data_IF_114105376829
#
_entry.id   IF_114105376829
#
_cell.length_a   1.000
_cell.length_b   1.000
_cell.length_c   1.000
_cell.angle_alpha   90.00
_cell.angle_beta   90.00
_cell.angle_gamma   90.00
#
_symmetry.space_group_name_H-M   'P 1'
#
loop_
_entity.id
_entity.type
_entity.pdbx_description
1 polymer ?
#
# COMPACT_ATOMS: atom_id res chain seq x y z
N UNK A 1 -23.77 -39.41 10.19
CA UNK A 1 -23.39 -38.88 11.12
C UNK A 1 -22.85 -37.83 10.65
N UNK A 2 -23.30 -36.48 10.76
CA UNK A 2 -22.46 -35.33 10.25
C UNK A 2 -21.67 -34.80 11.88
N UNK A 3 -20.34 -35.16 11.89
CA UNK A 3 -19.40 -34.97 12.53
C UNK A 3 -19.61 -33.57 12.77
N UNK A 4 -20.07 -32.96 13.63
CA UNK A 4 -19.49 -31.08 14.23
C UNK A 4 -18.30 -30.72 14.14
N UNK A 5 -17.26 -30.90 13.06
CA UNK A 5 -16.11 -30.57 13.85
C UNK A 5 -15.75 -29.06 13.79
N UNK A 6 -16.48 -28.45 14.83
CA UNK A 6 -16.11 -27.11 14.94
C UNK A 6 -14.76 -26.55 15.47
N UNK A 7 -13.73 -26.51 14.36
CA UNK A 7 -12.15 -26.42 14.05
C UNK A 7 -11.67 -24.55 14.88
N UNK A 8 -12.58 -24.30 15.94
CA UNK A 8 -12.47 -23.02 16.16
C UNK A 8 -12.71 -22.71 17.93
N UNK A 9 -12.02 -22.12 18.25
CA UNK A 9 -12.32 -21.75 20.02
C UNK A 9 -13.02 -20.17 19.67
N UNK A 10 -14.49 -19.84 20.04
CA UNK A 10 -14.94 -18.70 19.56
C UNK A 10 -14.55 -17.26 20.36
N UNK A 11 -13.59 -16.96 20.71
CA UNK A 11 -12.92 -15.93 21.51
C UNK A 11 -12.15 -15.26 20.64
N UNK A 12 -12.43 -15.33 19.77
CA UNK A 12 -11.76 -14.45 18.45
C UNK A 12 -12.61 -13.89 16.89
N UNK A 13 -13.78 -14.42 17.57
CA UNK A 13 -14.84 -14.67 16.23
C UNK A 13 -15.55 -13.33 15.60
N UNK A 14 -15.20 -12.38 14.32
CA UNK A 14 -16.14 -11.60 14.01
C UNK A 14 -17.04 -11.87 12.97
N UNK A 15 -18.03 -12.39 12.57
CA UNK A 15 -18.68 -12.57 11.48
C UNK A 15 -18.70 -13.68 10.44
N UNK A 16 -18.14 -14.59 10.98
CA UNK A 16 -17.61 -15.60 9.67
C UNK A 16 -16.45 -15.94 9.36
N UNK A 17 -15.55 -14.87 10.16
CA UNK A 17 -14.20 -14.75 9.80
C UNK A 17 -12.84 -15.24 10.74
N UNK A 18 -11.67 -15.76 10.74
CA UNK A 18 -10.94 -15.53 11.12
C UNK A 18 -9.84 -14.74 10.99
N UNK A 19 -9.28 -13.67 11.80
CA UNK A 19 -7.83 -13.42 10.96
C UNK A 19 -6.61 -14.01 12.42
N UNK A 20 -5.84 -14.43 11.82
CA UNK A 20 -4.16 -15.44 11.75
C UNK A 20 -3.79 -14.15 12.20
N UNK A 21 -2.74 -14.20 13.57
CA UNK A 21 -2.32 -13.24 14.53
C UNK A 21 -0.77 -13.29 14.36
N UNK A 22 0.69 -12.99 13.39
CA UNK A 22 1.68 -13.46 13.69
C UNK A 22 1.84 -13.18 14.64
N UNK A 23 2.68 -14.31 15.90
CA UNK A 23 3.56 -14.70 17.02
C UNK A 23 2.14 -15.07 18.39
N UNK A 24 1.05 -14.42 17.59
CA UNK A 24 -0.30 -14.69 18.65
C UNK A 24 -0.47 -16.11 18.48
N UNK A 25 -0.98 -17.07 19.12
CA UNK A 25 -2.04 -18.22 18.96
C UNK A 25 -2.98 -18.15 18.97
N UNK A 26 -3.35 -17.52 17.57
CA UNK A 26 -4.84 -17.56 17.14
C UNK A 26 -5.12 -19.12 17.42
N UNK A 27 -6.16 -19.07 18.04
CA UNK A 27 -6.59 -20.30 18.81
C UNK A 27 -7.76 -21.58 17.86
N UNK A 28 -6.82 -21.60 16.53
CA UNK A 28 -7.24 -23.17 15.75
C UNK A 28 -7.48 -23.73 16.66
N UNK A 29 -8.33 -24.97 16.82
CA UNK A 29 -9.29 -25.65 17.46
C UNK A 29 -8.19 -26.72 18.03
N UNK A 30 -8.65 -27.25 19.26
CA UNK A 30 -7.23 -28.00 20.11
C UNK A 30 -7.35 -28.84 19.41
N UNK A 31 -8.33 -29.40 18.79
CA UNK A 31 -8.52 -31.04 18.16
C UNK A 31 -7.15 -30.77 16.34
N UNK A 32 -7.42 -29.84 16.35
CA UNK A 32 -6.51 -29.60 14.52
C UNK A 32 -4.91 -30.15 14.78
N UNK A 33 -4.46 -30.95 13.83
CA UNK A 33 -3.02 -31.55 13.92
C UNK A 33 -2.44 -30.28 14.04
N UNK A 34 -1.02 -30.35 14.79
CA UNK A 34 -0.42 -29.35 14.93
C UNK A 34 0.65 -28.71 13.87
N UNK A 35 0.68 -30.00 12.87
CA UNK A 35 1.17 -30.13 11.44
C UNK A 35 0.55 -29.22 10.59
N UNK A 36 -0.70 -29.09 10.63
CA UNK A 36 -1.82 -28.56 9.71
C UNK A 36 -1.76 -27.15 10.24
N UNK A 37 -1.91 -26.97 12.08
CA UNK A 37 -2.34 -25.82 12.37
C UNK A 37 -0.42 -24.83 11.98
N UNK A 38 0.44 -25.34 12.13
CA UNK A 38 1.62 -25.06 11.19
C UNK A 38 1.41 -24.54 10.13
N UNK A 39 1.24 -25.20 9.21
CA UNK A 39 1.38 -24.56 8.08
C UNK A 39 0.26 -23.68 7.72
N UNK A 40 -0.73 -23.59 8.26
CA UNK A 40 -2.07 -22.51 7.99
C UNK A 40 -1.37 -21.47 8.81
N UNK A 41 -0.38 -21.12 9.81
CA UNK A 41 -0.08 -20.28 10.12
C UNK A 41 1.24 -19.60 9.58
N UNK A 42 2.07 -20.42 9.04
CA UNK A 42 2.95 -20.20 8.22
C UNK A 42 2.64 -19.34 6.65
N UNK A 43 1.69 -19.96 5.68
CA UNK A 43 1.12 -19.43 5.06
C UNK A 43 0.31 -18.55 4.73
N UNK A 44 -0.50 -18.45 5.95
CA UNK A 44 -1.86 -17.46 5.87
C UNK A 44 -1.70 -16.59 7.28
N UNK A 45 -0.50 -16.49 7.74
CA UNK A 45 0.20 -15.29 8.81
C UNK A 45 -0.55 -14.24 8.29
N UNK A 46 -1.21 -13.74 9.57
CA UNK A 46 -2.17 -12.32 9.02
C UNK A 46 -2.62 -11.89 8.01
N UNK A 47 -3.08 -13.12 7.29
CA UNK A 47 -4.46 -12.99 6.68
C UNK A 47 -5.79 -12.92 7.36
N UNK A 48 -6.81 -12.51 7.03
CA UNK A 48 -7.99 -12.89 7.43
C UNK A 48 -9.02 -13.21 6.14
N UNK A 49 -9.37 -15.00 6.61
CA UNK A 49 -10.00 -15.58 6.31
C UNK A 49 -11.45 -16.25 6.26
N UNK A 50 -12.28 -16.21 5.15
CA UNK A 50 -13.26 -16.98 5.88
C UNK A 50 -13.41 -18.23 6.49
N UNK A 51 -14.26 -18.81 7.52
CA UNK A 51 -14.47 -20.24 7.66
C UNK A 51 -14.72 -21.41 6.72
N UNK A 52 -15.34 -20.78 5.72
CA UNK A 52 -15.47 -21.80 4.91
C UNK A 52 -14.18 -21.83 3.72
N UNK A 53 -13.37 -20.91 3.41
CA UNK A 53 -12.20 -21.30 3.00
C UNK A 53 -11.12 -21.53 3.75
N UNK A 54 -11.04 -21.20 5.46
CA UNK A 54 -10.33 -22.08 6.40
C UNK A 54 -10.41 -23.59 6.34
N UNK A 55 -11.74 -23.75 6.31
CA UNK A 55 -12.20 -24.97 6.17
C UNK A 55 -11.58 -26.09 5.40
N UNK A 56 -12.24 -25.34 4.03
CA UNK A 56 -11.43 -26.08 2.82
C UNK A 56 -9.60 -26.47 2.85
N UNK A 57 -9.00 -25.34 3.13
CA UNK A 57 -7.42 -25.11 3.32
C UNK A 57 -7.39 -26.15 4.30
N UNK A 58 -7.93 -26.31 5.87
CA UNK A 58 -7.81 -27.48 6.21
C UNK A 58 -7.93 -28.72 5.95
N UNK A 59 -9.22 -28.93 5.44
CA UNK A 59 -9.45 -30.35 4.52
C UNK A 59 -8.28 -30.57 3.53
N UNK A 60 -8.11 -30.07 3.30
CA UNK A 60 -6.94 -29.84 2.08
C UNK A 60 -5.81 -30.33 2.80
N UNK A 61 -5.52 -29.89 3.84
CA UNK A 61 -3.95 -30.13 4.34
C UNK A 61 -4.11 -31.50 5.53
N UNK A 62 -4.78 -31.66 5.71
CA UNK A 62 -5.25 -33.09 6.58
C UNK A 62 -4.58 -34.26 5.55
N UNK A 63 -4.21 -33.97 4.28
CA UNK A 63 -3.55 -35.01 3.16
C UNK A 63 -2.56 -34.83 3.13
N UNK A 64 -1.78 -35.14 3.87
CA UNK A 64 0.24 -34.87 3.44
C UNK A 64 0.65 -34.79 2.05
N UNK A 65 -0.25 -35.70 1.47
CA UNK A 65 0.12 -35.51 -0.25
C UNK A 65 -0.52 -34.05 -0.92
N UNK A 66 -1.49 -33.32 -0.11
CA UNK A 66 -2.07 -32.23 -1.00
C UNK A 66 -1.21 -31.05 -0.14
N UNK A 67 -0.41 -31.26 1.30
CA UNK A 67 -0.04 -30.00 1.77
C UNK A 67 1.37 -29.64 0.60
N UNK A 68 2.13 -31.04 0.46
CA UNK A 68 3.59 -30.76 -0.35
C UNK A 68 3.11 -30.00 -1.65
N UNK A 69 1.91 -30.34 -2.38
CA UNK A 69 1.37 -29.89 -3.35
C UNK A 69 0.88 -28.65 -3.64
N UNK A 70 0.35 -28.01 -2.69
CA UNK A 70 -0.08 -26.82 -2.58
C UNK A 70 1.30 -25.63 -2.08
N UNK A 71 2.03 -26.22 -1.18
CA UNK A 71 3.03 -25.39 -1.23
C UNK A 71 3.73 -25.37 -2.09
N UNK A 72 4.46 -26.14 -3.28
CA UNK A 72 4.98 -26.44 -4.32
C UNK A 72 4.01 -25.55 -5.29
N UNK A 73 2.81 -25.44 -5.20
CA UNK A 73 1.77 -24.62 -5.93
C UNK A 73 2.12 -23.19 -6.06
N UNK A 74 1.89 -23.09 -4.65
CA UNK A 74 2.51 -21.32 -3.97
C UNK A 74 3.88 -21.29 -4.15
N UNK A 75 4.96 -21.74 -4.09
CA UNK A 75 6.26 -21.45 -4.33
C UNK A 75 6.32 -21.34 -5.61
N UNK A 76 5.64 -22.37 -6.68
CA UNK A 76 5.53 -22.20 -8.06
C UNK A 76 5.37 -21.46 -9.16
N UNK A 77 3.87 -20.59 -8.00
CA UNK A 77 2.97 -19.32 -8.22
C UNK A 77 4.22 -17.78 -8.10
N UNK A 78 5.18 -18.07 -7.00
CA UNK A 78 6.06 -16.76 -6.45
C UNK A 78 7.09 -17.31 -6.97
N UNK A 79 7.72 -18.31 -8.24
CA UNK A 79 8.81 -18.43 -8.94
C UNK A 79 8.14 -18.05 -10.06
N UNK A 80 6.90 -18.31 -10.65
CA UNK A 80 6.54 -17.52 -12.47
C UNK A 80 6.02 -16.10 -12.30
N UNK A 81 5.65 -15.53 -11.42
CA UNK A 81 5.27 -14.16 -11.56
C UNK A 81 3.90 -14.74 -12.26
N UNK A 82 2.78 -15.48 -12.14
CA UNK A 82 1.90 -15.76 -12.94
C UNK A 82 0.42 -15.23 -11.94
N UNK A 83 -0.25 -14.49 -13.01
CA UNK A 83 -1.19 -13.83 -12.20
C UNK A 83 -2.84 -14.80 -11.58
N UNK A 84 -3.33 -14.32 -10.31
CA UNK A 84 -3.82 -15.25 -9.58
C UNK A 84 -5.12 -14.25 -9.35
N UNK A 85 -6.10 -13.80 -9.26
CA UNK A 85 -6.97 -12.75 -9.02
C UNK A 85 -6.71 -12.05 -8.00
N UNK A 86 -7.00 -10.72 -7.93
CA UNK A 86 -6.79 -9.62 -6.67
C UNK A 86 -6.71 -10.19 -5.31
N UNK A 87 -7.20 -11.08 -4.52
CA UNK A 87 -6.81 -12.14 -3.69
C UNK A 87 -5.56 -12.55 -3.48
N UNK A 88 -4.92 -12.56 -4.69
CA UNK A 88 -2.74 -12.91 -4.58
C UNK A 88 -2.33 -11.91 -4.99
N UNK A 89 -2.78 -10.11 -5.22
CA UNK A 89 -1.90 -8.64 -4.54
C UNK A 89 -1.88 -9.05 -3.51
N UNK A 90 -2.39 -9.50 -1.88
CA UNK A 90 -2.42 -9.24 -1.03
C UNK A 90 -1.29 -10.04 -0.22
N UNK A 91 -0.87 -11.48 -1.19
CA UNK A 91 -0.06 -12.36 -1.06
C UNK A 91 1.70 -11.52 -1.55
N UNK A 92 1.27 -11.34 -2.68
CA UNK A 92 2.19 -9.99 -3.60
C UNK A 92 3.25 -9.06 -2.66
N UNK A 93 2.35 -8.19 -2.17
CA UNK A 93 3.03 -7.41 -1.16
C UNK A 93 3.94 -8.05 0.07
N UNK A 94 3.37 -9.40 0.14
CA UNK A 94 4.12 -9.69 1.11
C UNK A 94 5.07 -10.39 1.03
N UNK A 95 5.92 -10.83 -0.63
CA UNK A 95 7.21 -10.80 -1.22
C UNK A 95 8.13 -9.59 -1.57
N UNK A 96 7.63 -8.15 -1.24
CA UNK A 96 8.39 -7.31 -1.12
C UNK A 96 9.38 -6.83 -0.19
N UNK A 97 9.57 -7.41 0.53
CA UNK A 97 10.03 -7.30 2.08
C UNK A 97 11.82 -8.36 2.23
N UNK A 98 11.98 -8.81 0.93
CA UNK A 98 13.25 -9.40 0.74
C UNK A 98 14.63 -8.38 1.50
N UNK A 99 14.67 -7.02 1.66
CA UNK A 99 15.70 -6.59 2.02
C UNK A 99 15.52 -5.42 2.86
N UNK A 100 14.10 -4.85 3.01
CA UNK A 100 14.60 -3.72 4.39
C UNK A 100 12.83 -4.13 5.31
N UNK A 101 13.82 -3.74 6.73
CA UNK A 101 12.46 -4.44 7.57
C UNK A 101 11.24 -3.52 7.30
N UNK A 102 9.76 -3.80 6.55
CA UNK A 102 8.65 -3.36 6.78
C UNK A 102 7.75 -3.72 7.30
N UNK A 103 7.70 -4.00 8.39
CA UNK A 103 6.26 -4.72 9.51
C UNK A 103 5.29 -4.42 8.59
N UNK A 104 3.96 -5.20 8.90
CA UNK A 104 2.60 -4.99 8.20
C UNK A 104 2.29 -3.93 8.79
N UNK A 105 1.76 -3.25 7.21
CA UNK A 105 1.25 -1.19 7.54
C UNK A 105 -0.20 -2.05 7.89
N UNK A 106 -0.91 -1.17 8.93
CA UNK A 106 -2.14 -1.35 9.19
C UNK A 106 -3.05 -0.13 8.72
N UNK A 107 -3.68 -0.04 8.33
CA UNK A 107 -4.89 1.31 7.65
C UNK A 107 -6.33 0.56 8.15
N UNK A 108 -6.87 1.96 8.75
CA UNK A 108 -8.34 1.86 9.01
C UNK A 108 -9.67 1.43 7.94
N UNK A 109 -10.34 0.23 8.69
CA UNK A 109 -10.72 -0.60 8.00
C UNK A 109 -12.20 0.74 7.15
N UNK A 110 -12.21 1.74 7.18
CA UNK A 110 -13.30 2.81 6.35
C UNK A 110 -12.93 3.35 4.92
N UNK A 111 -11.60 2.97 4.87
CA UNK A 111 -11.18 3.02 3.21
C UNK A 111 -10.75 2.29 2.41
N UNK A 112 -10.70 0.71 3.10
CA UNK A 112 -11.08 -0.38 2.08
C UNK A 112 -12.12 -0.42 1.69
N UNK A 113 -12.53 -0.45 0.55
CA UNK A 113 -13.08 -0.72 -0.63
C UNK A 113 -12.93 0.16 -1.86
N UNK A 114 -12.46 0.09 -3.23
CA UNK A 114 -12.01 0.42 -4.27
C UNK A 114 -11.39 1.90 -4.85
N UNK A 115 -10.77 2.36 -3.32
CA UNK A 115 -10.27 3.77 -4.09
C UNK A 115 -9.01 3.91 -3.79
N UNK A 116 -8.46 2.75 -3.21
CA UNK A 116 -6.65 3.26 -2.96
C UNK A 116 -6.01 2.14 -3.95
N UNK A 117 -6.13 1.73 -5.04
CA UNK A 117 -5.78 0.92 -6.09
C UNK A 117 -3.91 1.29 -6.57
N UNK A 118 -4.37 2.67 -7.07
CA UNK A 118 -3.08 3.05 -7.48
C UNK A 118 -2.03 3.89 -6.64
N UNK A 119 -2.11 3.85 -5.29
CA UNK A 119 -1.49 3.88 -4.08
C UNK A 119 -0.52 2.70 -4.00
N UNK A 120 -1.67 1.71 -3.86
CA UNK A 120 -0.96 0.32 -3.66
C UNK A 120 0.34 -0.15 -4.55
N UNK A 121 -0.66 -0.37 -6.43
CA UNK A 121 0.19 -0.12 -7.20
C UNK A 121 1.47 0.68 -7.19
N UNK A 122 1.16 2.17 -7.13
CA UNK A 122 2.85 2.45 -7.07
C UNK A 122 3.55 2.74 -5.68
N UNK A 123 3.16 2.31 -4.52
CA UNK A 123 3.96 1.75 -3.26
C UNK A 123 4.91 0.89 -3.86
N UNK A 124 4.32 -0.55 -4.04
CA UNK A 124 4.69 -1.69 -4.72
C UNK A 124 5.94 -1.30 -6.02
N UNK A 125 5.94 -0.38 -6.73
CA UNK A 125 6.78 -0.25 -8.02
C UNK A 125 7.68 0.41 -7.39
N UNK A 126 7.69 1.50 -6.41
CA UNK A 126 8.97 1.81 -6.16
C UNK A 126 9.25 1.75 -5.04
N UNK A 127 8.65 0.30 -4.36
CA UNK A 127 9.84 -0.63 -3.02
C UNK A 127 10.23 -1.32 -4.12
N UNK A 128 10.06 -1.87 -5.00
CA UNK A 128 10.65 -3.08 -5.95
C UNK A 128 11.38 -2.56 -7.12
N UNK A 129 11.21 -1.38 -7.58
CA UNK A 129 11.78 -0.98 -9.09
C UNK A 129 12.17 0.21 -8.88
N UNK A 130 11.71 1.32 -8.39
CA UNK A 130 11.38 2.59 -8.33
C UNK A 130 13.26 3.28 -7.21
N UNK A 131 13.33 2.30 -6.66
CA UNK A 131 14.79 2.78 -5.27
C UNK A 131 15.49 3.96 -6.05
N UNK A 132 16.44 3.73 -6.85
CA UNK A 132 16.58 5.03 -8.13
C UNK A 132 15.82 6.45 -7.31
N UNK A 133 14.25 6.94 -7.41
CA UNK A 133 13.56 7.61 -7.01
C UNK A 133 13.51 8.14 -5.72
N UNK A 134 13.59 6.72 -4.94
CA UNK A 134 13.17 6.81 -3.36
C UNK A 134 14.26 6.71 -2.17
N UNK A 135 15.33 6.33 -2.55
CA UNK A 135 16.79 5.66 -1.36
C UNK A 135 16.91 7.44 -1.59
N UNK A 136 17.17 7.39 -0.03
CA UNK A 136 17.87 8.47 0.57
C UNK A 136 17.36 10.14 0.02
N UNK A 137 15.74 10.32 -0.22
CA UNK A 137 15.56 11.07 -0.97
C UNK A 137 14.36 11.46 0.07
N UNK A 138 13.81 13.03 -0.11
CA UNK A 138 12.70 13.54 0.52
C UNK A 138 11.68 13.70 -0.24
N UNK A 139 10.35 12.95 0.42
CA UNK A 139 9.03 12.56 -0.03
C UNK A 139 7.94 13.78 0.48
N UNK A 140 7.31 14.15 -0.60
CA UNK A 140 5.88 14.67 -0.25
C UNK A 140 4.77 14.25 -1.20
N UNK A 141 3.84 13.57 -0.01
CA UNK A 141 2.93 13.25 -1.13
C UNK A 141 1.41 14.13 -0.28
N UNK A 142 1.36 14.44 -2.19
CA UNK A 142 -0.06 15.31 -2.40
C UNK A 142 -1.45 14.71 -2.63
N UNK A 143 -2.50 14.98 -1.41
CA UNK A 143 -3.54 14.39 -1.51
C UNK A 143 -3.32 12.40 -0.81
N UNK A 144 -2.90 12.53 0.33
CA UNK A 144 -1.89 11.23 0.64
C UNK A 144 -3.45 10.12 1.41
N UNK A 145 -4.10 10.98 1.53
CA UNK A 145 -5.86 10.09 1.70
C UNK A 145 -5.59 9.33 3.30
N UNK A 146 -5.83 8.25 3.15
CA UNK A 146 -5.13 7.63 4.21
C UNK A 146 -3.45 7.09 4.81
N UNK A 147 -2.75 7.88 3.76
CA UNK A 147 -1.36 8.05 3.68
C UNK A 147 -0.59 6.86 3.70
N UNK A 148 -1.17 5.94 2.76
CA UNK A 148 -0.55 4.22 2.01
C UNK A 148 0.35 4.33 1.85
N UNK A 149 0.69 5.26 0.59
CA UNK A 149 2.00 4.69 0.06
C UNK A 149 3.18 5.71 0.32
N UNK A 150 3.02 7.18 1.40
CA UNK A 150 4.03 7.71 2.02
C UNK A 150 4.27 6.79 3.26
N UNK A 151 3.55 6.55 4.04
CA UNK A 151 3.22 5.45 5.09
C UNK A 151 4.79 4.25 4.80
N UNK A 152 4.39 3.35 3.70
CA UNK A 152 5.04 2.31 3.16
C UNK A 152 5.85 2.61 3.17
N UNK A 153 6.74 3.83 2.00
CA UNK A 153 7.73 4.04 2.07
C UNK A 153 8.48 4.81 3.29
N UNK A 154 8.13 5.27 4.25
CA UNK A 154 8.44 5.40 5.43
C UNK A 154 8.96 4.30 6.12
N UNK A 155 8.39 3.04 6.84
CA UNK A 155 8.37 1.89 7.38
C UNK A 155 9.50 1.27 6.15
N UNK A 156 9.84 1.09 4.85
CA UNK A 156 11.26 0.88 4.36
C UNK A 156 12.03 0.84 4.80
N UNK A 157 12.74 2.30 5.32
CA UNK A 157 13.69 2.77 6.14
C UNK A 157 14.60 3.19 4.80
N UNK A 158 14.67 3.29 3.66
CA UNK A 158 15.12 3.74 2.49
C UNK A 158 15.38 5.14 2.05
N UNK A 159 14.22 5.42 2.39
CA UNK A 159 13.90 6.90 2.19
C UNK A 159 14.22 8.09 3.60
N UNK A 160 15.17 9.25 3.01
CA UNK A 160 15.15 10.20 4.02
C UNK A 160 14.18 11.00 4.95
N UNK A 161 12.87 11.22 4.92
CA UNK A 161 12.02 11.51 5.18
C UNK A 161 10.95 11.78 4.37
N UNK A 162 9.05 11.22 4.92
CA UNK A 162 8.23 11.62 4.08
C UNK A 162 7.81 12.92 4.79
N UNK A 163 7.16 13.43 3.58
CA UNK A 163 5.68 15.02 4.13
C UNK A 163 4.20 14.24 3.63
N UNK A 164 3.83 13.88 4.20
CA UNK A 164 2.26 13.57 3.45
C UNK A 164 1.50 14.78 3.61
N UNK A 165 0.66 14.90 2.93
CA UNK A 165 -0.03 16.31 2.72
C UNK A 165 -1.35 15.76 2.65
N UNK A 166 -2.31 16.75 2.68
CA UNK A 166 -4.36 16.77 2.58
C UNK A 166 -4.48 18.15 2.79
N UNK A 167 -5.97 18.31 1.90
CA UNK A 167 -6.69 20.09 2.07
C UNK A 167 -7.31 19.54 3.08
N UNK A 168 -7.89 17.95 3.63
CA UNK A 168 -8.92 18.08 4.87
C UNK A 168 -8.07 17.30 5.95
N UNK A 169 -8.59 18.48 7.23
CA UNK A 169 -8.03 18.53 8.22
C UNK A 169 -8.58 16.47 9.21
N UNK A 170 -9.74 16.72 8.49
CA UNK A 170 -10.67 15.15 9.27
C UNK A 170 -9.25 13.84 8.20
N UNK A 171 -8.81 14.22 7.37
CA UNK A 171 -7.57 13.16 6.58
C UNK A 171 -6.66 13.14 7.10
N UNK A 172 -6.12 14.47 7.96
CA UNK A 172 -4.82 14.38 8.63
C UNK A 172 -4.87 13.74 9.50
N UNK A 173 -6.02 13.85 9.97
CA UNK A 173 -6.23 12.81 11.80
C UNK A 173 -5.68 11.43 11.47
N UNK A 174 -6.59 11.31 10.50
CA UNK A 174 -6.59 9.48 9.94
C UNK A 174 -5.37 9.74 9.61
N UNK A 175 -4.53 10.32 8.81
CA UNK A 175 -3.02 9.87 8.48
C UNK A 175 -1.85 10.02 9.66
N UNK A 176 -2.50 10.98 10.73
CA UNK A 176 -1.33 10.86 12.10
C UNK A 176 -2.36 9.13 12.77
N UNK A 177 -3.55 9.05 12.97
CA UNK A 177 -3.92 7.75 13.50
C UNK A 177 -2.79 6.82 12.76
N UNK A 178 -3.03 6.39 11.44
CA UNK A 178 -2.38 5.22 10.67
C UNK A 178 -1.04 5.35 10.80
N UNK A 179 0.16 6.56 10.85
CA UNK A 179 1.10 6.59 11.61
C UNK A 179 1.44 6.04 12.82
N UNK A 180 0.62 6.35 13.78
CA UNK A 180 0.98 6.10 15.10
C UNK A 180 0.56 4.07 14.87
N UNK A 181 -0.05 3.65 14.36
CA UNK A 181 -0.33 2.47 14.23
C UNK A 181 0.52 1.48 13.54
N UNK A 182 1.91 2.28 12.87
CA UNK A 182 2.89 1.80 11.77
C UNK A 182 3.92 2.06 12.65
N UNK A 183 4.42 3.18 13.39
CA UNK A 183 5.51 3.68 13.74
C UNK A 183 5.20 3.72 15.47
N UNK A 184 6.75 3.06 15.65
CA UNK A 184 6.95 3.39 17.52
C UNK A 184 7.56 4.24 17.51
N UNK A 185 7.54 4.99 18.54
CA UNK A 185 8.70 6.25 18.75
C UNK A 185 9.73 6.54 18.41
N UNK A 186 10.73 5.55 18.18
CA UNK A 186 11.69 5.44 17.99
C UNK A 186 12.14 5.05 16.53
N UNK A 187 11.32 5.92 15.45
CA UNK A 187 11.62 5.47 13.73
C UNK A 187 12.61 6.08 13.02
N UNK A 188 13.78 5.37 12.61
CA UNK A 188 14.10 6.35 12.37
C UNK A 188 14.45 7.05 10.87
N UNK A 189 12.61 6.69 10.24
CA UNK A 189 12.29 7.50 9.21
C UNK A 189 11.42 8.87 9.70
N UNK A 190 12.11 9.96 9.14
CA UNK A 190 11.34 11.33 9.61
C UNK A 190 9.84 11.52 9.23
N UNK A 191 8.72 11.53 9.83
CA UNK A 191 7.38 11.44 9.17
C UNK A 191 6.56 12.40 9.43
N UNK A 192 6.60 13.79 8.27
CA UNK A 192 6.05 14.69 8.94
C UNK A 192 4.36 14.57 7.89
N UNK A 193 3.48 15.82 8.95
CA UNK A 193 2.06 15.89 8.11
C UNK A 193 1.37 17.34 8.19
N UNK A 194 1.26 17.64 7.03
CA UNK A 194 0.92 19.25 6.86
C UNK A 194 -0.47 19.29 6.30
N UNK A 195 -0.96 20.79 6.67
CA UNK A 195 -2.35 20.97 5.45
C UNK A 195 -1.80 21.42 4.65
N UNK A 196 -2.33 20.92 2.79
CA UNK A 196 -2.18 21.50 1.67
C UNK A 196 -3.20 21.53 0.84
N UNK A 197 -3.89 22.62 0.58
CA UNK A 197 -4.75 23.00 -0.11
C UNK A 197 -4.70 23.32 -1.37
N UNK A 198 -4.43 22.63 -2.63
CA UNK A 198 -3.68 22.77 -3.82
C UNK A 198 -3.73 24.30 -4.51
N UNK A 199 -5.16 25.10 -4.51
CA UNK A 199 -5.44 26.17 -5.03
C UNK A 199 -4.27 26.95 -4.37
N UNK A 200 -4.12 27.10 -2.58
CA UNK A 200 -3.45 28.17 -2.04
C UNK A 200 -1.68 28.15 -2.15
N UNK A 201 -1.44 26.98 -2.14
CA UNK A 201 -0.09 26.00 -1.98
C UNK A 201 0.97 26.96 -1.28
N UNK A 202 1.82 26.78 -0.06
CA UNK A 202 2.86 28.29 0.11
C UNK A 202 4.07 26.92 0.80
N UNK A 203 5.42 27.22 -0.35
CA UNK A 203 6.21 26.72 0.13
C UNK A 203 7.07 26.68 1.25
N UNK A 204 6.62 27.85 2.11
CA UNK A 204 7.36 28.05 2.98
C UNK A 204 6.88 27.08 4.40
N UNK A 205 5.50 26.29 3.79
CA UNK A 205 4.82 25.59 4.80
C UNK A 205 5.49 24.40 4.84
N UNK A 206 6.23 23.89 3.58
CA UNK A 206 7.09 22.30 3.45
C UNK A 206 8.04 22.35 4.44
N UNK A 207 7.76 21.15 4.96
CA UNK A 207 8.99 21.54 6.45
C UNK A 207 10.53 20.55 5.58
N UNK A 208 10.26 20.05 4.79
CA UNK A 208 11.45 19.41 4.09
C UNK A 208 11.63 19.73 2.56
N UNK A 209 12.17 20.12 1.86
CA UNK A 209 12.95 20.28 0.37
C UNK A 209 12.30 18.85 -0.42
N UNK A 210 11.42 18.55 -1.00
CA UNK A 210 11.04 17.41 -1.26
C UNK A 210 12.13 17.16 -2.62
N UNK A 211 12.48 15.95 -2.75
CA UNK A 211 13.41 15.81 -3.86
C UNK A 211 12.39 14.44 -4.79
N UNK A 212 11.74 14.37 -4.25
CA UNK A 212 10.26 13.72 -4.94
C UNK A 212 8.76 14.40 -4.89
N UNK A 213 8.07 14.36 -5.89
CA UNK A 213 6.51 14.42 -5.00
C UNK A 213 5.95 13.53 -5.48
N UNK A 214 4.69 12.75 -5.14
CA UNK A 214 3.74 11.69 -5.29
C UNK A 214 2.64 12.17 -5.08
N UNK A 215 1.55 12.19 -6.17
CA UNK A 215 0.39 11.71 -5.94
C UNK A 215 -0.38 10.90 -6.27
N UNK A 216 -1.25 10.31 -5.57
CA UNK A 216 -2.06 8.99 -5.71
C UNK A 216 -3.27 9.17 -5.91
N UNK A 217 -4.32 8.72 -6.71
CA UNK A 217 -5.77 8.72 -7.05
C UNK A 217 -6.17 10.55 -6.52
N UNK A 218 -5.39 11.52 -7.07
CA UNK A 218 -5.94 12.65 -6.95
C UNK A 218 -6.32 13.30 -8.39
N UNK A 219 -6.55 12.83 -9.53
CA UNK A 219 -7.19 13.08 -10.37
C UNK A 219 -8.55 12.32 -10.73
N UNK A 220 -9.27 12.83 -9.71
CA UNK A 220 -10.71 12.28 -9.75
C UNK A 220 -11.54 13.63 -9.86
N UNK A 221 -11.76 14.91 -9.55
CA UNK A 221 -12.78 16.09 -10.16
C UNK A 221 -11.91 16.95 -10.75
N UNK A 222 -12.77 17.15 -11.70
CA UNK A 222 -12.70 17.98 -12.55
C UNK A 222 -12.56 19.83 -12.27
N UNK A 223 -13.08 19.79 -11.38
CA UNK A 223 -12.67 21.65 -10.62
C UNK A 223 -11.51 21.25 -10.16
N UNK A 224 -11.01 20.43 -9.47
CA UNK A 224 -9.49 19.95 -8.77
C UNK A 224 -8.13 20.02 -9.37
N UNK A 225 -8.16 19.84 -10.72
CA UNK A 225 -7.30 19.39 -11.73
C UNK A 225 -6.27 20.95 -12.12
N UNK A 226 -7.15 21.87 -12.17
CA UNK A 226 -6.31 23.00 -12.25
C UNK A 226 -5.29 23.56 -10.93
N UNK A 227 -6.46 23.62 -9.55
CA UNK A 227 -5.65 23.82 -8.96
C UNK A 227 -4.44 22.61 -8.52
N UNK A 228 -4.56 21.86 -8.81
CA UNK A 228 -3.91 20.38 -8.56
C UNK A 228 -2.35 20.72 -9.25
N UNK A 229 -2.92 20.97 -10.44
CA UNK A 229 -1.38 21.43 -11.47
C UNK A 229 -0.58 22.34 -11.23
N UNK A 230 -1.56 23.13 -11.14
CA UNK A 230 -0.78 24.75 -10.49
C UNK A 230 0.08 24.09 -9.16
N UNK A 231 -0.48 23.67 -8.38
CA UNK A 231 0.45 23.36 -7.19
C UNK A 231 1.63 22.78 -7.61
N UNK A 232 1.93 21.57 -8.44
CA UNK A 232 2.45 20.60 -8.94
C UNK A 232 3.68 21.59 -9.10
N UNK A 233 3.34 22.02 -10.60
CA UNK A 233 4.09 23.63 -11.00
C UNK A 233 4.77 24.61 -10.45
N UNK A 234 3.93 24.56 -9.51
CA UNK A 234 4.45 25.80 -8.18
C UNK A 234 5.95 24.76 -7.49
N UNK A 235 5.76 23.91 -6.68
CA UNK A 235 6.36 22.82 -6.22
C UNK A 235 7.96 22.32 -7.19
N UNK A 236 7.37 22.62 -7.97
CA UNK A 236 8.49 22.05 -8.87
C UNK A 236 9.67 23.15 -9.44
N UNK A 237 8.84 23.98 -9.65
CA UNK A 237 9.85 25.37 -10.35
C UNK A 237 10.51 26.05 -8.81
N UNK A 238 9.84 25.94 -7.45
CA UNK A 238 10.41 26.29 -6.04
C UNK A 238 11.43 26.22 -5.80
N UNK A 239 11.20 24.68 -6.09
CA UNK A 239 12.16 23.46 -5.09
C UNK A 239 13.24 23.35 -6.80
N UNK A 240 13.53 23.99 -7.45
CA UNK A 240 14.81 23.63 -8.25
C UNK A 240 15.88 24.62 -7.85
N UNK A 241 16.99 23.26 -7.80
CA UNK A 241 18.23 24.00 -6.90
C UNK A 241 18.86 24.24 -8.87
N UNK A 242 20.06 25.33 -8.51
CA UNK A 242 20.64 25.63 -9.61
C UNK A 242 22.08 24.91 -9.83
N UNK A 243 22.26 23.61 -9.23
CA UNK A 243 23.50 23.13 -9.12
C UNK A 243 23.10 21.84 -8.38
N UNK A 244 22.18 21.25 -8.60
CA UNK A 244 21.62 20.32 -7.73
C UNK A 244 20.35 19.32 -8.31
N UNK A 245 19.75 18.13 -8.41
CA UNK A 245 19.17 17.40 -8.87
C UNK A 245 17.44 18.24 -8.54
N UNK A 246 16.95 18.42 -9.85
CA UNK A 246 15.74 19.36 -9.42
C UNK A 246 14.67 18.30 -8.83
N UNK A 247 13.68 19.02 -8.14
CA UNK A 247 12.79 17.33 -7.87
C UNK A 247 11.94 16.95 -9.08
N UNK A 248 11.42 15.46 -8.94
CA UNK A 248 10.46 15.13 -9.76
C UNK A 248 9.26 14.63 -9.53
N UNK A 249 8.32 14.70 -10.41
CA UNK A 249 7.22 14.37 -9.54
C UNK A 249 6.28 13.12 -10.32
N UNK A 250 6.06 12.43 -9.52
CA UNK A 250 5.19 10.74 -9.84
C UNK A 250 3.91 10.84 -9.96
N UNK A 251 2.75 10.51 -10.74
CA UNK A 251 1.32 10.53 -10.07
C UNK A 251 0.53 9.07 -11.18
N UNK A 252 0.23 8.45 -9.85
CA UNK A 252 -0.28 7.45 -10.25
C UNK A 252 -2.01 7.41 -9.91
N UNK A 253 -2.53 7.19 -10.85
CA UNK A 253 -4.21 7.30 -10.88
C UNK A 253 -5.03 6.28 -11.38
N UNK A 254 -5.96 5.75 -11.18
CA UNK A 254 -6.75 4.91 -11.78
C UNK A 254 -8.04 5.58 -12.34
N UNK A 255 -8.01 4.99 -13.72
CA UNK A 255 -8.99 6.14 -14.74
C UNK A 255 -10.30 5.46 -14.63
N UNK A 256 -10.84 6.34 -14.11
CA UNK A 256 -12.57 6.29 -13.25
C UNK A 256 -13.43 6.90 -13.91
N UNK A 257 -12.64 8.28 -14.92
CA UNK A 257 -13.76 9.01 -15.73
C UNK A 257 -12.23 9.57 -16.62
N UNK A 258 -12.35 9.37 -18.13
CA UNK A 258 -11.79 10.07 -19.15
C UNK A 258 -11.76 11.18 -19.11
N UNK A 259 -12.56 12.24 -19.01
CA UNK A 259 -12.84 13.68 -18.95
C UNK A 259 -12.22 14.47 -18.22
N UNK A 260 -11.83 13.63 -16.68
CA UNK A 260 -10.79 13.86 -15.97
C UNK A 260 -9.52 13.66 -16.26
N UNK A 261 -9.19 12.94 -16.93
CA UNK A 261 -7.79 12.85 -17.38
C UNK A 261 -7.50 13.57 -18.03
N UNK A 262 -8.56 13.81 -19.22
CA UNK A 262 -7.91 14.30 -20.95
C UNK A 262 -7.78 15.97 -20.47
N UNK A 263 -8.59 16.51 -19.21
CA UNK A 263 -8.31 17.88 -18.24
C UNK A 263 -7.41 17.76 -17.83
N UNK A 264 -6.86 16.97 -17.12
CA UNK A 264 -5.53 17.07 -16.51
C UNK A 264 -4.16 16.88 -17.69
N UNK A 265 -4.39 16.10 -18.78
CA UNK A 265 -3.01 16.46 -19.87
C UNK A 265 -2.98 17.76 -20.36
N UNK A 266 -4.29 18.23 -20.66
CA UNK A 266 -4.20 19.56 -21.50
C UNK A 266 -4.09 20.85 -20.12
N UNK A 267 -4.27 20.42 -18.81
CA UNK A 267 -3.75 21.56 -17.84
C UNK A 267 -2.17 21.20 -17.43
N UNK A 268 -1.53 19.93 -17.40
CA UNK A 268 -0.15 19.90 -17.58
C UNK A 268 0.36 19.92 -18.71
N UNK A 269 0.14 20.15 -19.82
CA UNK A 269 0.97 20.65 -20.77
C UNK A 269 2.15 19.73 -21.03
N UNK A 270 1.64 18.56 -20.45
CA UNK A 270 2.41 17.36 -21.10
C UNK A 270 1.81 16.68 -22.64
N UNK A 271 2.53 16.73 -23.40
CA UNK A 271 2.63 16.03 -24.81
C UNK A 271 3.33 14.45 -23.95
N UNK A 272 2.00 13.45 -24.39
CA UNK A 272 2.16 12.03 -23.52
C UNK A 272 3.54 11.59 -24.19
N UNK A 273 4.03 11.97 -25.10
CA UNK A 273 5.28 11.13 -25.38
C UNK A 273 7.11 11.42 -23.79
N UNK A 274 6.25 11.56 -22.59
CA UNK A 274 6.48 11.17 -21.49
C UNK A 274 6.47 10.28 -20.84
N UNK A 275 7.39 8.96 -21.58
CA UNK A 275 7.37 7.98 -20.80
C UNK A 275 5.89 7.18 -20.14
N UNK A 276 5.00 6.63 -20.76
CA UNK A 276 3.74 6.28 -20.68
C UNK A 276 4.78 4.87 -20.01
N UNK A 277 4.89 4.62 -18.86
CA UNK A 277 4.57 3.23 -18.42
C UNK A 277 3.00 2.50 -18.39
N UNK A 278 2.36 2.92 -19.59
CA UNK A 278 1.52 1.99 -19.95
C UNK A 278 2.47 0.53 -19.24
N UNK A 279 1.20 -0.06 -18.23
CA UNK A 279 1.84 -2.06 -18.19
C UNK A 279 1.28 -2.10 -19.19
N UNK A 280 2.52 -2.74 -20.34
CA UNK A 280 2.06 -3.61 -21.78
C UNK A 280 2.44 -4.99 -20.95
N UNK A 281 1.07 -5.54 -20.52
CA UNK A 281 0.60 -6.53 -19.86
C UNK A 281 0.51 -7.44 -21.31
N UNK A 282 1.13 -8.12 -21.92
CA UNK A 282 1.29 -9.06 -22.83
C UNK A 282 2.04 -10.09 -22.00
#
# INVERSE_FOLDING_TARGET
MKEDFSILDDRNSIDGYVCFRKGHPCELSPLLPKAVAQFVREYFASATVSHVLLNKIVLFCEDSSQQQLLGDILCGLETRHAEIGWQLYRCLTDSMIDTVRVDRIYFDDFFSNDFLQASCDLANYLLKYGRDYISDNNILELGAGCGLLGIALAASGIVKSVTLSDGNNDVLDVIRHNIRANFSEDCDTMVNVIFVEWGSVNIKFIPVVPDVILATDVVYDTLAVEPLVSAIKKLLVSFNKEKGTSPCCIIANTIRNQNTVDKFITYAGVNLNGNRIEEDLE
#
